data_IF_966677382504
#
_entry.id   IF_966677382504
#
_cell.length_a   1.000
_cell.length_b   1.000
_cell.length_c   1.000
_cell.angle_alpha   90.00
_cell.angle_beta   90.00
_cell.angle_gamma   90.00
#
_symmetry.space_group_name_H-M   'P 1'
#
loop_
_entity.id
_entity.type
_entity.pdbx_description
1 polymer ?
#
# COMPACT_ATOMS: atom_id res chain seq x y z
N UNK A 1 28.29 -10.03 12.98
CA UNK A 1 27.32 -10.36 12.16
C UNK A 1 26.77 -11.26 11.51
N UNK A 2 25.68 -11.78 11.65
CA UNK A 2 25.18 -12.80 11.04
C UNK A 2 25.03 -13.54 10.00
N UNK A 3 25.48 -14.11 9.41
CA UNK A 3 25.03 -14.42 7.77
C UNK A 3 23.65 -14.33 7.40
N UNK A 4 23.66 -13.01 6.33
CA UNK A 4 22.77 -12.97 5.78
C UNK A 4 22.47 -14.51 5.22
N UNK A 5 21.36 -14.91 4.52
CA UNK A 5 20.55 -16.42 4.21
C UNK A 5 19.61 -15.65 3.11
N UNK A 6 20.52 -16.02 1.93
CA UNK A 6 18.91 -16.12 1.14
C UNK A 6 18.36 -17.33 1.41
N UNK A 7 16.82 -17.03 0.95
CA UNK A 7 15.60 -17.74 1.03
C UNK A 7 15.20 -18.25 -0.50
N UNK A 8 14.84 -19.00 -0.69
CA UNK A 8 14.60 -19.58 -2.34
C UNK A 8 13.22 -19.23 -2.21
N UNK A 9 12.17 -20.24 -1.45
CA UNK A 9 11.16 -20.17 -1.48
C UNK A 9 10.77 -20.30 -0.10
N UNK A 10 9.42 -19.46 0.29
CA UNK A 10 8.54 -19.68 1.85
C UNK A 10 6.89 -19.98 1.14
N UNK A 11 6.68 -20.77 2.40
CA UNK A 11 4.73 -20.44 1.98
C UNK A 11 4.12 -20.67 3.35
N UNK A 12 3.00 -19.86 3.97
CA UNK A 12 2.42 -19.28 5.10
C UNK A 12 1.40 -18.70 4.69
N UNK A 13 0.97 -18.87 5.98
CA UNK A 13 -0.67 -18.08 5.97
C UNK A 13 -0.30 -16.77 7.20
N UNK A 14 -0.87 -15.61 6.56
CA UNK A 14 -0.54 -14.26 7.27
C UNK A 14 -1.24 -14.59 8.53
N UNK A 15 -0.65 -14.43 9.53
CA UNK A 15 -1.68 -14.54 10.96
C UNK A 15 -0.98 -13.10 11.53
N UNK A 16 -0.65 -11.97 11.19
CA UNK A 16 -0.44 -10.85 11.46
C UNK A 16 -0.07 -9.58 10.60
N UNK A 17 -0.93 -8.92 10.37
CA UNK A 17 -0.97 -7.49 8.78
C UNK A 17 -0.95 -6.81 10.09
N UNK A 18 0.54 -5.20 10.25
CA UNK A 18 0.44 -4.12 10.60
C UNK A 18 -0.50 -3.05 9.76
N UNK A 19 -1.70 -2.61 10.61
CA UNK A 19 -2.43 -1.67 10.26
C UNK A 19 -1.07 -0.53 9.36
N UNK A 20 -0.49 0.08 9.75
CA UNK A 20 -0.05 1.20 9.45
C UNK A 20 1.59 0.68 8.30
N UNK A 21 2.07 1.20 7.82
CA UNK A 21 3.23 1.31 7.43
C UNK A 21 4.38 2.64 7.87
N UNK A 22 5.39 1.91 8.05
CA UNK A 22 7.15 2.96 7.87
C UNK A 22 7.75 3.18 7.11
N UNK A 23 7.96 4.60 7.21
CA UNK A 23 9.08 5.23 6.14
C UNK A 23 10.38 5.03 6.98
N UNK A 24 11.32 4.50 6.26
CA UNK A 24 12.73 4.11 6.33
C UNK A 24 13.55 4.79 5.34
N UNK A 25 14.93 5.35 5.88
CA UNK A 25 15.98 6.02 5.41
C UNK A 25 16.45 4.77 4.81
N UNK A 26 17.00 4.80 3.57
CA UNK A 26 18.34 3.77 3.12
C UNK A 26 19.11 4.53 2.14
N UNK A 27 19.68 4.55 1.99
CA UNK A 27 21.09 4.89 1.02
C UNK A 27 20.24 6.86 0.55
N UNK A 28 20.04 7.30 1.03
CA UNK A 28 19.67 8.63 0.95
C UNK A 28 18.05 8.67 0.03
N UNK A 29 17.12 7.43 0.08
CA UNK A 29 15.57 7.22 0.02
C UNK A 29 14.93 6.79 0.98
N UNK A 30 13.90 7.40 1.26
CA UNK A 30 12.76 6.67 1.86
C UNK A 30 11.94 6.04 1.22
N UNK A 31 11.76 4.77 1.99
CA UNK A 31 11.34 3.66 1.45
C UNK A 31 10.29 2.84 2.43
N UNK A 32 9.01 2.97 2.45
CA UNK A 32 8.15 2.11 2.64
C UNK A 32 7.91 0.72 2.98
N UNK A 33 7.81 0.28 4.23
CA UNK A 33 8.01 -1.43 4.57
C UNK A 33 6.82 -1.17 5.70
N UNK A 34 5.89 -2.37 5.42
CA UNK A 34 5.73 -2.69 6.06
C UNK A 34 5.42 -4.20 7.08
N UNK A 35 5.07 -4.82 8.21
CA UNK A 35 5.67 -5.56 9.19
C UNK A 35 4.23 -7.15 9.25
N UNK A 36 4.64 -7.79 8.36
CA UNK A 36 3.70 -9.17 8.52
C UNK A 36 4.50 -10.21 9.83
N UNK A 37 3.44 -11.13 10.08
CA UNK A 37 3.93 -12.31 10.62
C UNK A 37 3.16 -12.94 9.57
N UNK A 38 3.95 -14.48 9.37
CA UNK A 38 2.92 -15.57 8.92
C UNK A 38 3.61 -16.75 9.48
N UNK A 39 2.62 -17.62 9.31
CA UNK A 39 2.63 -18.86 9.96
C UNK A 39 3.18 -20.28 8.99
N UNK A 40 3.65 -20.99 9.08
CA UNK A 40 3.36 -22.52 8.73
C UNK A 40 3.08 -23.66 9.80
N UNK A 41 3.61 -24.61 8.79
CA UNK A 41 3.63 -25.89 10.05
C UNK A 41 4.55 -25.88 10.75
N UNK A 42 5.56 -25.60 10.60
CA UNK A 42 6.89 -25.71 11.84
C UNK A 42 7.06 -24.25 12.97
N UNK A 43 6.30 -23.08 12.25
CA UNK A 43 6.20 -22.28 13.30
C UNK A 43 5.57 -20.75 12.46
N UNK A 44 6.11 -19.83 13.65
CA UNK A 44 5.48 -18.22 12.96
C UNK A 44 6.85 -17.33 12.99
N UNK A 45 7.34 -16.50 11.98
CA UNK A 45 8.70 -15.77 11.44
C UNK A 45 7.68 -14.28 11.29
N UNK A 46 8.08 -13.34 11.68
CA UNK A 46 8.60 -12.13 11.13
C UNK A 46 9.14 -11.82 9.51
N UNK A 47 8.13 -11.03 8.49
CA UNK A 47 8.44 -10.85 7.19
C UNK A 47 8.14 -9.41 7.21
N UNK A 48 9.58 -8.88 6.45
CA UNK A 48 9.14 -7.02 6.11
C UNK A 48 8.49 -6.92 4.57
N UNK A 49 7.94 -6.60 4.26
CA UNK A 49 7.80 -6.11 2.99
C UNK A 49 7.82 -4.44 2.74
N UNK A 50 8.52 -4.22 1.66
CA UNK A 50 9.03 -3.21 1.01
C UNK A 50 8.39 -2.61 0.03
N UNK A 51 8.22 -1.15 -0.02
CA UNK A 51 7.70 -0.83 -1.75
C UNK A 51 6.58 -1.56 -2.11
N UNK A 52 6.48 -1.58 -3.09
CA UNK A 52 5.57 -2.06 -4.22
C UNK A 52 5.18 -3.76 -3.46
N UNK A 53 5.36 -4.30 -2.50
CA UNK A 53 5.23 -5.52 -1.88
C UNK A 53 4.19 -5.09 -0.83
N UNK A 54 4.02 -3.79 -0.61
CA UNK A 54 2.89 -3.12 0.79
C UNK A 54 1.83 -3.01 0.11
N UNK A 55 1.29 -3.96 1.10
CA UNK A 55 -0.16 -3.64 1.10
C UNK A 55 -1.08 -5.10 -0.02
N UNK A 56 -0.16 -5.89 -0.34
CA UNK A 56 -0.42 -6.95 -1.48
C UNK A 56 -1.28 -7.99 -0.72
N UNK A 57 -0.62 -8.72 0.56
CA UNK A 57 -1.23 -9.35 1.19
C UNK A 57 -2.11 -9.02 2.27
N UNK A 58 -3.17 -9.96 2.77
CA UNK A 58 -4.17 -9.71 3.51
C UNK A 58 -4.28 -11.00 4.87
N UNK A 59 -4.84 -10.14 5.60
CA UNK A 59 -4.78 -11.40 6.96
C UNK A 59 -5.31 -12.67 6.74
N UNK A 60 -5.32 -13.90 7.05
CA UNK A 60 -5.91 -14.85 7.00
C UNK A 60 -5.73 -16.17 5.35
N UNK A 61 -5.14 -15.10 4.54
CA UNK A 61 -4.87 -16.04 3.51
C UNK A 61 -2.96 -16.14 3.39
N UNK A 62 -3.00 -17.06 2.50
CA UNK A 62 -1.96 -18.19 2.08
C UNK A 62 -1.08 -17.34 1.13
N UNK A 63 0.29 -17.25 1.03
CA UNK A 63 0.75 -16.62 0.29
C UNK A 63 2.31 -17.49 0.28
N UNK A 64 2.51 -17.86 -0.98
CA UNK A 64 4.18 -18.14 -1.71
C UNK A 64 5.17 -17.22 -1.56
N UNK A 65 6.22 -16.94 -1.20
CA UNK A 65 6.96 -15.91 -0.96
C UNK A 65 8.36 -16.34 -1.89
N UNK A 66 9.34 -15.76 -2.81
CA UNK A 66 10.53 -16.14 -3.34
C UNK A 66 11.34 -15.10 -3.39
N UNK A 67 12.58 -15.47 -3.08
CA UNK A 67 13.50 -14.76 -3.37
C UNK A 67 13.60 -13.87 -2.40
N UNK A 68 13.55 -14.54 -1.31
CA UNK A 68 13.90 -13.91 0.55
C UNK A 68 15.21 -13.57 0.55
N UNK A 69 15.56 -13.03 1.95
CA UNK A 69 16.79 -12.80 2.61
C UNK A 69 16.27 -12.73 4.30
N UNK A 70 16.97 -13.26 5.14
CA UNK A 70 16.73 -13.20 6.52
C UNK A 70 17.94 -12.05 6.69
N UNK A 71 17.22 -11.14 7.75
CA UNK A 71 18.15 -10.32 8.64
C UNK A 71 18.39 -10.28 10.15
N UNK A 72 18.97 -9.61 10.50
CA UNK A 72 18.90 -9.72 12.42
C UNK A 72 19.39 -8.16 12.15
N UNK A 73 18.37 -7.71 13.56
CA UNK A 73 17.88 -6.50 14.19
C UNK A 73 17.61 -6.82 15.53
N UNK A 74 18.45 -5.81 15.99
CA UNK A 74 18.32 -6.17 17.45
C UNK A 74 18.16 -7.34 18.24
N UNK A 75 18.64 -8.54 17.77
CA UNK A 75 19.02 -9.74 18.39
C UNK A 75 17.60 -10.81 17.79
N UNK A 76 16.93 -9.90 17.06
CA UNK A 76 15.81 -10.91 16.53
C UNK A 76 16.25 -11.12 14.89
N UNK A 77 16.01 -12.04 14.63
CA UNK A 77 15.60 -12.88 12.71
C UNK A 77 14.72 -12.74 12.26
N UNK A 78 14.47 -11.87 11.25
CA UNK A 78 13.34 -11.42 10.60
C UNK A 78 13.77 -11.75 9.38
N UNK A 79 12.59 -12.37 8.45
CA UNK A 79 12.57 -12.67 6.71
C UNK A 79 12.39 -11.59 5.99
N UNK A 80 13.34 -10.64 5.18
CA UNK A 80 12.80 -9.64 4.61
C UNK A 80 12.80 -9.82 2.90
N UNK A 81 11.91 -9.48 2.31
CA UNK A 81 11.82 -9.51 0.81
C UNK A 81 12.71 -8.77 0.30
N UNK A 82 13.05 -8.58 -1.07
CA UNK A 82 14.02 -8.02 -1.72
C UNK A 82 13.63 -7.40 -3.22
N UNK A 83 13.63 -6.41 -4.09
CA UNK A 83 13.58 -6.16 -4.95
C UNK A 83 13.06 -7.19 -6.21
N UNK A 84 13.79 -8.82 -5.97
CA UNK A 84 13.54 -9.66 -6.95
C UNK A 84 12.42 -10.55 -6.34
N UNK A 85 11.82 -10.07 -5.19
CA UNK A 85 10.92 -11.13 -4.43
C UNK A 85 9.33 -10.80 -5.15
N UNK A 86 8.87 -12.15 -5.21
CA UNK A 86 7.76 -12.59 -5.87
C UNK A 86 6.72 -12.91 -4.59
N UNK A 87 5.24 -12.50 -4.93
CA UNK A 87 4.34 -12.90 -4.26
C UNK A 87 3.03 -13.34 -4.70
N UNK A 88 2.83 -14.60 -4.29
CA UNK A 88 1.64 -14.99 -4.82
C UNK A 88 0.61 -15.98 -3.88
N UNK A 89 -0.49 -15.27 -4.51
CA UNK A 89 -1.89 -16.43 -3.42
C UNK A 89 -1.66 -17.78 -3.58
N UNK A 90 -1.74 -18.26 -3.04
CA UNK A 90 -2.14 -19.84 -3.18
C UNK A 90 -3.42 -20.19 -2.02
N UNK A 91 -3.34 -21.62 -2.73
CA UNK A 91 -4.55 -22.11 -1.67
C UNK A 91 -4.17 -22.46 -0.29
N UNK A 92 -4.74 -22.82 0.53
CA UNK A 92 -4.68 -23.29 1.95
C UNK A 92 -3.65 -24.19 2.83
N UNK A 93 -3.14 -24.12 3.15
CA UNK A 93 -1.74 -25.07 3.37
C UNK A 93 -2.77 -26.09 3.99
N UNK A 94 -2.54 -27.43 4.33
CA UNK A 94 -3.08 -28.74 4.84
C UNK A 94 -1.75 -28.72 6.08
N UNK A 95 -2.65 -29.45 6.67
CA UNK A 95 -2.11 -29.70 8.61
C UNK A 95 -1.92 -28.13 9.19
N UNK A 96 -2.54 -26.93 8.91
CA UNK A 96 -2.75 -25.65 10.02
C UNK A 96 -3.76 -25.70 10.74
N UNK A 97 -3.41 -25.74 11.83
CA UNK A 97 -4.70 -25.01 12.61
C UNK A 97 -5.36 -24.51 12.40
N UNK A 98 -6.46 -23.50 13.43
CA UNK A 98 -7.43 -22.80 13.46
C UNK A 98 -6.15 -21.09 13.53
N UNK A 99 -7.00 -20.26 12.60
CA UNK A 99 -5.91 -19.11 12.50
C UNK A 99 -6.30 -18.33 14.12
N UNK A 100 -5.38 -18.47 14.27
CA UNK A 100 -5.02 -17.33 15.57
C UNK A 100 -4.31 -16.50 16.30
N UNK A 101 -4.80 -15.48 15.87
CA UNK A 101 -4.21 -14.05 15.59
C UNK A 101 -2.81 -13.82 16.61
N UNK A 102 -1.70 -13.08 16.11
CA UNK A 102 -0.64 -13.11 17.25
C UNK A 102 -0.66 -11.69 17.89
N UNK A 103 -0.72 -11.89 19.35
CA UNK A 103 -0.75 -10.69 20.09
C UNK A 103 0.42 -10.06 20.00
N UNK A 104 -0.02 -8.97 19.04
CA UNK A 104 1.25 -7.87 19.10
C UNK A 104 1.32 -7.08 19.65
N UNK A 105 1.92 -6.02 20.96
CA UNK A 105 1.56 -4.88 20.84
C UNK A 105 2.29 -4.22 20.05
N UNK A 106 0.88 -3.26 19.47
CA UNK A 106 1.23 -2.24 18.56
C UNK A 106 0.22 -0.73 19.19
N UNK A 107 0.62 0.15 18.51
CA UNK A 107 0.21 1.31 18.60
C UNK A 107 -1.31 1.23 18.27
N UNK A 108 -2.32 1.89 19.45
CA UNK A 108 -4.39 1.70 18.58
C UNK A 108 -4.08 3.00 17.40
N UNK A 109 -4.96 2.12 16.58
CA UNK A 109 -5.40 2.63 15.29
C UNK A 109 -6.52 3.80 15.22
N UNK A 110 -6.35 5.26 15.61
CA UNK A 110 -7.64 6.09 15.66
C UNK A 110 -7.86 6.71 14.27
N UNK A 111 -9.06 6.72 14.61
CA UNK A 111 -10.28 7.34 12.98
C UNK A 111 -10.43 9.02 13.75
N UNK A 112 -9.93 9.69 13.03
CA UNK A 112 -10.66 11.42 12.84
C UNK A 112 -11.07 11.50 11.59
N UNK A 113 -12.05 12.18 11.39
CA UNK A 113 -12.68 13.50 10.59
C UNK A 113 -11.78 14.35 10.59
N UNK A 114 -11.22 15.14 9.72
CA UNK A 114 -10.31 16.29 9.50
C UNK A 114 -10.37 16.72 7.82
N UNK A 115 -9.97 18.10 8.03
CA UNK A 115 -9.65 18.59 6.92
C UNK A 115 -8.22 18.82 7.06
N UNK A 116 -7.34 18.64 5.46
CA UNK A 116 -6.22 19.08 5.14
C UNK A 116 -5.75 20.85 5.51
N UNK A 117 -4.90 21.10 6.29
CA UNK A 117 -4.97 22.96 6.20
C UNK A 117 -3.42 22.83 5.81
N UNK A 118 -2.38 21.83 5.05
CA UNK A 118 -1.17 22.43 4.99
C UNK A 118 -0.73 21.06 4.26
N UNK A 119 -0.11 20.82 3.16
CA UNK A 119 0.72 19.74 2.63
C UNK A 119 2.13 19.84 2.45
N UNK A 120 3.18 19.11 2.76
CA UNK A 120 4.06 19.17 1.61
C UNK A 120 4.47 17.39 1.34
N UNK A 121 4.70 17.50 0.39
CA UNK A 121 4.99 16.32 -0.82
C UNK A 121 6.07 16.37 -1.55
N UNK A 122 6.67 15.34 -1.36
CA UNK A 122 7.82 14.64 -1.74
C UNK A 122 7.82 13.90 -3.15
N UNK A 123 7.46 14.04 -4.26
CA UNK A 123 7.50 13.19 -5.21
C UNK A 123 9.35 12.41 -5.96
N UNK A 124 9.75 11.36 -5.90
CA UNK A 124 11.19 10.72 -5.62
C UNK A 124 10.62 10.09 -7.28
N UNK A 125 11.77 9.74 -7.73
CA UNK A 125 11.99 8.94 -9.19
C UNK A 125 12.65 7.72 -9.29
N UNK A 126 12.74 7.03 -9.74
CA UNK A 126 13.26 5.68 -9.60
C UNK A 126 13.69 5.01 -11.05
N UNK A 127 14.82 4.86 -11.60
CA UNK A 127 14.48 4.63 -13.00
C UNK A 127 14.46 3.07 -12.89
N UNK A 128 13.29 2.86 -14.23
CA UNK A 128 12.93 1.58 -14.85
C UNK A 128 14.21 0.71 -14.85
N UNK A 129 15.57 1.08 -15.63
CA UNK A 129 16.14 0.00 -15.50
C UNK A 129 17.45 -0.74 -14.15
N UNK A 130 17.94 0.39 -13.45
CA UNK A 130 18.82 0.27 -12.88
C UNK A 130 18.32 0.52 -11.08
N UNK A 131 17.07 0.94 -11.30
CA UNK A 131 16.46 0.83 -9.57
C UNK A 131 16.85 1.81 -8.76
N UNK A 132 17.87 2.97 -9.31
CA UNK A 132 18.63 4.00 -8.86
C UNK A 132 17.14 5.66 -8.85
N UNK A 133 17.36 5.97 -7.75
CA UNK A 133 16.98 7.54 -7.02
C UNK A 133 17.46 8.55 -8.24
N UNK A 134 16.51 9.29 -8.23
CA UNK A 134 16.50 10.26 -9.14
C UNK A 134 16.72 11.65 -8.42
N UNK A 135 17.57 12.55 -8.55
CA UNK A 135 16.95 13.86 -7.97
C UNK A 135 16.91 15.27 -8.32
N UNK A 136 17.69 15.19 -9.92
CA UNK A 136 17.90 16.14 -10.96
C UNK A 136 16.58 15.57 -12.02
N UNK A 137 15.73 14.39 -11.65
CA UNK A 137 14.39 14.76 -12.25
C UNK A 137 13.17 15.83 -12.87
N UNK A 138 12.79 15.94 -13.71
CA UNK A 138 12.47 17.12 -14.47
C UNK A 138 11.12 16.93 -15.00
N UNK A 139 10.09 16.84 -14.26
CA UNK A 139 8.29 16.24 -14.67
C UNK A 139 7.89 16.67 -15.88
N UNK A 140 8.65 17.90 -16.42
CA UNK A 140 8.35 18.48 -17.63
C UNK A 140 8.99 18.03 -19.41
N UNK A 141 9.54 17.10 -19.22
CA UNK A 141 11.16 16.88 -19.87
C UNK A 141 10.38 15.43 -20.71
N UNK A 142 10.56 15.03 -21.67
CA UNK A 142 9.83 13.84 -22.43
C UNK A 142 10.92 12.69 -22.09
N UNK A 143 12.43 13.04 -21.78
CA UNK A 143 13.01 11.74 -21.77
C UNK A 143 14.21 12.50 -20.86
N UNK A 144 14.63 11.24 -19.91
CA UNK A 144 15.79 11.91 -18.77
C UNK A 144 16.82 10.65 -18.89
N UNK A 145 18.51 11.23 -18.66
CA UNK A 145 19.29 9.97 -18.56
C UNK A 145 19.52 10.00 -17.04
N UNK A 146 19.23 8.81 -16.56
CA UNK A 146 19.51 8.15 -15.69
C UNK A 146 21.08 8.65 -15.33
N UNK A 147 20.98 8.76 -14.00
CA UNK A 147 22.66 9.50 -13.01
C UNK A 147 23.41 8.37 -13.29
N UNK A 148 22.68 7.45 -12.98
CA UNK A 148 24.00 5.99 -12.43
C UNK A 148 23.61 5.50 -13.09
N UNK A 149 22.98 4.75 -14.35
CA UNK A 149 23.57 3.94 -15.58
C UNK A 149 23.36 4.62 -16.76
N UNK A 150 23.37 6.34 -16.83
CA UNK A 150 23.37 6.52 -18.08
C UNK A 150 22.71 6.29 -19.14
N UNK A 151 21.80 5.70 -19.27
CA UNK A 151 20.92 5.69 -19.79
C UNK A 151 20.18 6.70 -20.51
N UNK A 152 19.75 6.73 -21.87
CA UNK A 152 18.46 7.86 -21.89
C UNK A 152 17.26 7.16 -22.02
N UNK A 153 16.25 7.54 -21.12
CA UNK A 153 14.43 6.83 -21.17
C UNK A 153 13.62 7.63 -21.20
N UNK A 154 12.51 6.97 -22.00
CA UNK A 154 11.57 8.05 -21.51
C UNK A 154 10.96 8.19 -20.24
N UNK A 155 10.32 9.40 -19.55
CA UNK A 155 9.84 9.73 -18.20
C UNK A 155 8.41 8.24 -17.97
N UNK A 156 7.97 8.08 -18.94
CA UNK A 156 7.36 7.49 -18.04
C UNK A 156 7.62 5.90 -17.47
N UNK A 157 9.46 6.00 -18.33
CA UNK A 157 10.03 4.22 -18.01
C UNK A 157 10.23 4.60 -16.19
N UNK A 158 10.06 5.89 -15.67
CA UNK A 158 10.70 6.05 -14.15
C UNK A 158 9.33 5.71 -13.10
N UNK A 159 9.52 5.19 -12.60
CA UNK A 159 8.54 4.65 -11.21
C UNK A 159 8.35 6.11 -10.48
N UNK A 160 7.51 6.67 -9.93
CA UNK A 160 7.05 7.35 -9.30
C UNK A 160 6.39 6.74 -7.51
N UNK A 161 7.41 7.78 -6.46
CA UNK A 161 7.25 6.85 -5.46
C UNK A 161 6.86 8.87 -4.54
N UNK A 162 5.66 8.66 -4.01
CA UNK A 162 5.53 10.31 -3.16
C UNK A 162 5.05 9.83 -1.70
N UNK A 163 5.81 10.94 -0.90
CA UNK A 163 5.27 10.97 0.58
C UNK A 163 4.93 12.19 0.88
N UNK A 164 3.66 12.33 1.87
CA UNK A 164 3.31 13.66 2.10
C UNK A 164 3.17 13.51 3.61
N UNK A 165 3.98 15.16 4.52
CA UNK A 165 3.50 15.56 5.08
C UNK A 165 2.73 16.20 5.54
N UNK A 166 1.84 16.06 5.89
CA UNK A 166 0.36 16.50 6.38
C UNK A 166 0.01 17.58 7.41
N UNK A 167 -0.88 19.13 7.62
CA UNK A 167 -1.29 19.12 8.78
C UNK A 167 -3.02 19.04 8.93
N UNK A 168 -3.54 18.24 9.61
CA UNK A 168 -4.98 17.92 9.72
C UNK A 168 -5.40 18.62 10.82
N UNK A 169 -6.74 19.62 10.31
CA UNK A 169 -7.25 19.95 11.17
C UNK A 169 -8.86 19.52 11.91
N UNK A 170 -8.83 18.42 12.45
CA UNK A 170 -9.70 17.83 13.32
C UNK A 170 -10.43 18.66 14.62
N UNK A 171 -11.82 18.03 15.33
CA UNK A 171 -11.93 18.20 16.38
C UNK A 171 -11.14 18.91 17.99
N UNK A 172 -10.25 17.99 18.16
CA UNK A 172 -8.66 18.24 19.03
C UNK A 172 -7.77 19.14 18.58
N UNK A 173 -7.93 19.76 17.58
CA UNK A 173 -6.76 20.45 17.15
C UNK A 173 -5.84 19.95 15.59
N UNK A 174 -5.36 20.51 15.87
CA UNK A 174 -4.34 20.64 14.35
C UNK A 174 -3.47 19.51 14.86
N UNK A 175 -2.93 18.43 14.03
CA UNK A 175 -2.32 17.22 13.88
C UNK A 175 -1.63 17.07 12.74
N UNK A 176 0.03 16.59 12.81
CA UNK A 176 0.58 16.53 11.67
C UNK A 176 0.68 14.92 11.64
N UNK A 177 0.46 14.36 10.49
CA UNK A 177 0.57 13.13 10.46
C UNK A 177 1.24 13.01 8.39
N UNK A 178 2.16 11.63 8.06
CA UNK A 178 2.78 11.39 6.84
C UNK A 178 1.60 10.36 6.54
N UNK A 179 1.46 10.43 5.01
CA UNK A 179 1.03 9.81 4.20
C UNK A 179 1.64 8.68 3.51
N UNK A 180 1.67 7.97 3.44
CA UNK A 180 2.85 6.79 3.11
C UNK A 180 1.91 6.61 1.65
N UNK A 181 3.39 5.84 0.49
CA UNK A 181 3.50 5.79 -1.00
C UNK A 181 2.46 5.19 -1.13
N UNK A 182 1.93 3.70 -0.64
CA UNK A 182 0.87 3.16 -0.45
C UNK A 182 -0.59 3.67 0.11
N UNK A 183 -0.62 4.21 0.61
CA UNK A 183 -1.81 5.04 0.58
C UNK A 183 -2.32 6.32 0.08
N UNK A 184 -1.21 6.88 -0.29
CA UNK A 184 -1.45 8.07 -1.72
C UNK A 184 -2.14 7.57 -3.12
N UNK A 185 -1.33 6.18 -3.50
CA UNK A 185 -1.68 5.35 -4.26
C UNK A 185 -3.31 4.76 -4.51
N UNK A 186 -3.85 3.90 -3.01
CA UNK A 186 -4.86 3.38 -3.10
C UNK A 186 -6.00 4.66 -3.14
N UNK A 187 -5.07 6.22 -2.43
CA UNK A 187 -6.45 7.24 -2.43
C UNK A 187 -6.56 7.68 -3.94
N UNK A 188 -5.20 7.93 -4.74
CA UNK A 188 -5.51 8.32 -5.91
C UNK A 188 -6.39 7.45 -6.83
N UNK A 189 -5.65 6.30 -6.76
CA UNK A 189 -6.56 4.96 -7.42
C UNK A 189 -8.17 4.89 -7.40
N UNK A 190 -8.79 5.25 -6.38
CA UNK A 190 -9.95 5.50 -6.46
C UNK A 190 -10.90 6.63 -6.53
N UNK A 191 -9.70 7.74 -7.03
CA UNK A 191 -10.41 8.51 -7.39
C UNK A 191 -10.30 8.91 -9.24
N UNK A 192 -9.65 7.79 -10.05
CA UNK A 192 -8.78 8.01 -11.15
C UNK A 192 -7.81 9.06 -11.32
N UNK A 193 -7.76 9.95 -10.40
CA UNK A 193 -7.13 10.45 -10.48
C UNK A 193 -4.64 10.33 -10.26
N UNK A 194 -4.57 9.31 -10.73
CA UNK A 194 -2.94 8.75 -10.40
C UNK A 194 -2.43 9.12 -10.90
N UNK A 195 -2.91 10.22 -12.30
CA UNK A 195 -1.33 11.08 -12.96
C UNK A 195 -1.24 12.15 -12.13
N UNK A 196 -1.45 12.74 -10.83
CA UNK A 196 -1.33 13.74 -9.93
C UNK A 196 0.06 13.30 -9.38
N UNK A 197 0.77 12.05 -9.27
CA UNK A 197 2.10 11.79 -8.64
C UNK A 197 2.89 11.79 -9.84
N UNK A 198 2.87 12.55 -10.74
CA UNK A 198 3.46 13.05 -11.51
C UNK A 198 4.35 14.86 -11.10
N UNK A 199 3.19 15.55 -10.44
CA UNK A 199 3.74 16.30 -10.25
C UNK A 199 3.60 16.72 -8.58
N UNK A 200 4.63 17.06 -7.63
CA UNK A 200 3.83 17.54 -6.36
C UNK A 200 3.23 18.25 -6.00
N UNK A 201 3.44 19.82 -6.54
CA UNK A 201 2.26 20.56 -6.95
C UNK A 201 0.87 20.60 -6.94
N UNK A 202 0.49 19.81 -7.93
CA UNK A 202 -0.88 19.32 -8.12
C UNK A 202 -1.54 18.48 -7.33
N UNK A 203 -0.56 17.55 -6.63
CA UNK A 203 -0.50 16.66 -5.50
C UNK A 203 -1.31 17.81 -4.15
N UNK A 204 -0.22 18.07 -4.22
CA UNK A 204 -0.58 19.71 -2.90
C UNK A 204 -1.81 20.29 -3.07
N UNK A 205 -2.58 20.57 -4.16
CA UNK A 205 -3.44 21.31 -3.90
C UNK A 205 -4.87 20.69 -3.86
N UNK A 206 -4.47 19.62 -4.65
CA UNK A 206 -5.39 18.33 -4.56
C UNK A 206 -5.85 17.85 -3.53
N UNK A 207 -4.61 17.58 -2.52
CA UNK A 207 -5.20 17.17 -0.73
C UNK A 207 -6.02 18.82 -0.47
N UNK A 208 -5.15 20.13 -0.63
CA UNK A 208 -6.01 20.68 0.48
C UNK A 208 -7.23 21.00 -0.39
N UNK A 209 -7.76 20.87 -1.47
CA UNK A 209 -9.14 20.99 -2.09
C UNK A 209 -10.08 20.16 -1.76
N UNK A 210 -9.52 18.55 -1.09
CA UNK A 210 -10.41 17.79 -0.92
C UNK A 210 -11.59 17.37 0.27
N UNK A 211 -11.06 18.54 0.72
CA UNK A 211 -12.34 18.44 1.79
C UNK A 211 -12.16 17.65 2.88
N UNK A 212 -13.39 17.24 3.62
CA UNK A 212 -13.61 16.61 4.85
C UNK A 212 -12.58 15.48 4.15
N UNK A 213 -11.71 14.71 5.17
CA UNK A 213 -10.87 13.43 5.12
C UNK A 213 -11.87 12.35 6.29
N UNK A 214 -11.84 11.50 6.29
CA UNK A 214 -12.21 10.72 7.48
C UNK A 214 -10.53 9.81 7.31
N UNK A 215 -9.18 10.00 8.38
CA UNK A 215 -8.18 9.50 8.70
C UNK A 215 -8.10 8.21 9.26
N UNK A 216 -8.03 7.52 9.11
CA UNK A 216 -7.21 6.28 10.27
C UNK A 216 -6.00 6.48 10.32
N UNK A 217 -4.86 6.93 11.30
CA UNK A 217 -3.84 6.97 12.00
C UNK A 217 -3.50 5.97 13.15
N UNK A 218 -2.18 5.71 12.54
CA UNK A 218 -1.27 4.64 13.40
C UNK A 218 0.11 5.74 13.99
N UNK A 219 0.80 5.58 15.03
CA UNK A 219 2.17 6.51 15.01
C UNK A 219 2.19 8.11 14.19
N UNK A 220 1.51 8.42 13.64
CA UNK A 220 0.97 9.87 13.09
C UNK A 220 1.31 9.10 11.45
N UNK A 221 1.03 8.09 11.60
CA UNK A 221 1.10 7.85 9.62
C UNK A 221 -0.38 7.64 9.23
N UNK A 222 -0.88 7.67 8.13
CA UNK A 222 -1.91 7.64 8.18
C UNK A 222 -2.02 6.18 7.62
N UNK A 223 -2.80 5.22 7.85
CA UNK A 223 -3.19 3.87 7.68
C UNK A 223 -4.01 3.87 6.20
N UNK A 224 -5.34 4.59 6.59
CA UNK A 224 -6.09 4.56 5.19
C UNK A 224 -7.22 5.87 5.38
N UNK A 225 -6.91 6.78 4.50
CA UNK A 225 -7.83 7.86 3.72
C UNK A 225 -9.01 7.43 3.06
N UNK A 226 -10.12 8.06 3.49
CA UNK A 226 -11.45 7.64 2.46
C UNK A 226 -12.17 9.45 2.60
N UNK A 227 -12.86 9.99 1.26
CA UNK A 227 -13.32 11.53 1.43
C UNK A 227 -14.43 11.15 1.91
N UNK A 228 -15.06 11.78 2.88
CA UNK A 228 -16.42 11.82 3.84
C UNK A 228 -17.46 12.18 2.63
N UNK A 229 -18.30 11.33 2.66
CA UNK A 229 -19.72 12.00 1.75
C UNK A 229 -20.14 13.25 2.70
N UNK A 230 -20.64 14.08 1.07
CA UNK A 230 -20.85 15.59 1.49
C UNK A 230 -22.35 15.82 2.42
N UNK A 231 -22.67 14.69 2.73
CA UNK A 231 -23.97 14.72 3.59
C UNK A 231 -23.84 13.70 4.88
N UNK A 232 -22.92 14.71 5.77
CA UNK A 232 -23.08 14.76 7.53
C UNK A 232 -22.67 15.50 7.88
N UNK A 233 -22.36 16.65 7.73
CA UNK A 233 -21.69 17.95 8.49
C UNK A 233 -22.42 18.17 9.63
N UNK A 234 -23.04 17.52 9.97
CA UNK A 234 -23.84 17.61 11.54
C UNK A 234 -24.24 16.17 12.07
N UNK A 235 -24.37 14.71 12.15
CA UNK A 235 -24.20 13.91 12.65
C UNK A 235 -23.06 12.82 12.94
N UNK A 236 -21.96 12.94 12.16
CA UNK A 236 -21.33 12.31 12.72
C UNK A 236 -20.39 12.51 14.39
N UNK A 237 -20.35 13.65 14.98
CA UNK A 237 -20.62 14.15 16.24
C UNK A 237 -21.75 13.43 16.98
N UNK A 238 -21.25 12.28 17.58
CA UNK A 238 -21.28 11.50 18.70
C UNK A 238 -21.96 9.75 18.85
N UNK A 239 -20.56 9.44 18.40
CA UNK A 239 -20.27 8.31 19.00
C UNK A 239 -18.90 7.69 18.93
N UNK A 240 -18.25 8.04 20.69
CA UNK A 240 -17.25 6.95 20.70
C UNK A 240 -17.11 5.54 20.36
N UNK A 241 -16.97 4.88 19.71
CA UNK A 241 -17.12 3.66 19.64
C UNK A 241 -15.40 2.90 19.30
N UNK A 242 -15.09 2.20 20.27
CA UNK A 242 -13.85 1.26 19.80
C UNK A 242 -14.41 0.86 19.72
N UNK A 243 -13.89 0.37 18.06
CA UNK A 243 -13.98 -0.93 17.20
C UNK A 243 -12.83 -1.81 17.17
N UNK A 244 -12.60 -3.01 17.21
CA UNK A 244 -11.70 -3.89 17.28
C UNK A 244 -11.46 -3.80 15.65
N UNK A 245 -10.14 -3.72 15.00
CA UNK A 245 -9.73 -3.83 14.06
C UNK A 245 -9.39 -4.81 12.92
N UNK A 246 -10.70 -5.55 12.76
CA UNK A 246 -10.31 -7.30 12.36
C UNK A 246 -11.33 -7.36 11.06
N UNK A 247 -12.43 -6.19 11.19
CA UNK A 247 -13.72 -6.87 10.37
C UNK A 247 -13.61 -5.97 8.91
N UNK A 248 -12.95 -4.49 8.89
CA UNK A 248 -13.41 -3.56 8.04
C UNK A 248 -12.23 -3.57 7.06
N UNK A 249 -11.87 -4.37 7.18
CA UNK A 249 -10.41 -4.24 6.00
C UNK A 249 -10.31 -5.39 5.12
N UNK A 250 -11.78 -6.18 5.38
CA UNK A 250 -12.42 -7.38 4.15
C UNK A 250 -13.30 -6.58 2.83
N UNK A 251 -14.03 -5.56 3.27
CA UNK A 251 -15.01 -4.55 2.96
C UNK A 251 -14.51 -4.07 1.41
N UNK A 252 -13.06 -3.44 1.89
CA UNK A 252 -12.50 -2.88 0.85
C UNK A 252 -11.76 -3.90 -0.49
N UNK A 253 -11.84 -4.91 -0.38
CA UNK A 253 -11.16 -5.94 -1.44
C UNK A 253 -12.46 -6.73 -1.58
N UNK A 254 -13.59 -6.80 -1.42
CA UNK A 254 -14.98 -7.86 -2.09
C UNK A 254 -15.46 -6.99 -3.22
N UNK A 255 -15.06 -5.57 -3.54
CA UNK A 255 -15.96 -5.21 -4.67
C UNK A 255 -15.72 -5.52 -5.87
N UNK A 256 -14.97 -6.18 -6.00
CA UNK A 256 -14.37 -6.90 -7.35
C UNK A 256 -14.65 -8.33 -7.25
N UNK A 257 -16.37 -8.22 -7.89
CA UNK A 257 -16.92 -9.42 -8.89
C UNK A 257 -18.25 -8.84 -9.38
N UNK A 258 -18.36 -8.96 -10.64
CA UNK A 258 -19.97 -8.88 -11.50
C UNK A 258 -20.08 -7.58 -11.50
N UNK A 259 -19.78 -7.07 -12.77
CA UNK A 259 -20.93 -7.10 -14.14
C UNK A 259 -20.34 -7.22 -15.30
N UNK A 260 -19.94 -8.09 -16.01
CA UNK A 260 -20.34 -8.85 -17.16
C UNK A 260 -21.78 -8.47 -17.81
N UNK A 261 -22.19 -7.43 -18.62
CA UNK A 261 -23.27 -6.80 -19.13
C UNK A 261 -23.24 -8.12 -20.33
N UNK A 262 -23.92 -8.71 -20.23
CA UNK A 262 -24.97 -9.12 -21.19
C UNK A 262 -25.59 -8.68 -22.00
N UNK A 263 -25.57 -8.05 -23.19
CA UNK A 263 -26.71 -7.23 -23.66
C UNK A 263 -27.02 -8.28 -25.28
N UNK A 264 -28.00 -9.01 -25.17
CA UNK A 264 -28.24 -9.46 -26.34
C UNK A 264 -28.20 -8.88 -28.06
N UNK A 265 -28.32 -9.88 -28.61
CA UNK A 265 -28.94 -9.16 -30.11
C UNK A 265 -29.35 -10.54 -30.72
N UNK A 266 -31.01 -10.92 -30.43
CA UNK A 266 -31.35 -12.03 -31.09
C UNK A 266 -31.62 -11.91 -32.60
N UNK A 267 -32.17 -12.58 -33.72
CA UNK A 267 -32.18 -12.79 -35.15
C UNK A 267 -31.00 -13.34 -35.63
N UNK A 268 -30.52 -14.08 -36.57
CA UNK A 268 -31.90 -15.27 -37.14
C UNK A 268 -31.61 -16.61 -36.95
N UNK A 269 -32.69 -17.57 -36.73
CA UNK A 269 -32.36 -18.75 -37.22
C UNK A 269 -33.33 -18.93 -38.30
N UNK A 270 -32.77 -19.67 -39.86
CA UNK A 270 -33.11 -20.49 -40.86
C UNK A 270 -32.05 -21.29 -41.28
N UNK A 271 -31.71 -22.23 -41.09
CA UNK A 271 -32.06 -23.46 -42.04
C UNK A 271 -31.65 -23.53 -43.25
N UNK A 272 -30.53 -24.32 -43.76
CA UNK A 272 -30.46 -25.47 -44.57
C UNK A 272 -29.14 -25.22 -45.72
N UNK A 273 -28.52 -26.36 -45.45
CA UNK A 273 -28.13 -27.41 -46.69
C UNK A 273 -27.08 -27.17 -48.16
N UNK A 274 -25.91 -27.64 -48.04
CA UNK A 274 -24.90 -28.70 -48.62
C UNK A 274 -25.01 -27.65 -50.54
N UNK A 275 -23.70 -27.55 -50.56
CA UNK A 275 -22.96 -28.20 -51.38
C UNK A 275 -21.85 -27.17 -52.10
#
# INVERSE_FOLDING_TARGET
MSARQHIGEVTGRIVHLRAGTDNVEFQGRQLETQSVIFEDASGKIRLQLWESQVGVVLFGKTYKFSNLSTREFQGELFVTTTRQSTIEEVGPLSGMGAIVPCDVREDPVISLCAEIIRAEVIVSRTCGNCKCSQTDFDSRKKFHRCMKCNMLQKSGMYTASAIANVTVLGDSGELNVCINNSVLHRFLRNGDITHLLQDAQDMEEHLLECGFLKLHIQNNNVVAMVKAPEQTASEACSSKSSVSATGDLELLCAADEVESVCAGGAADEVNSRCK
#
